data_IF_557659690294
#
_entry.id   IF_557659690294
#
_cell.length_a   1.000
_cell.length_b   1.000
_cell.length_c   1.000
_cell.angle_alpha   90.00
_cell.angle_beta   90.00
_cell.angle_gamma   90.00
#
_symmetry.space_group_name_H-M   'P 1'
#
loop_
_entity.id
_entity.type
_entity.pdbx_description
1 polymer ?
#
# COMPACT_ATOMS: atom_id res chain seq x y z
N UNK A 1 1.97 7.19 -13.25
CA UNK A 1 1.08 6.62 -12.84
C UNK A 1 1.10 5.94 -11.74
N UNK A 2 -0.14 5.70 -10.83
CA UNK A 2 0.02 5.80 -9.46
C UNK A 2 -0.87 4.66 -8.84
N UNK A 3 -1.20 4.26 -7.89
CA UNK A 3 -1.66 2.95 -6.98
C UNK A 3 -1.78 3.54 -5.63
N UNK A 4 -3.11 3.34 -5.80
CA UNK A 4 -4.17 3.49 -4.43
C UNK A 4 -4.58 2.27 -3.20
N UNK A 5 -4.01 2.05 -2.53
CA UNK A 5 -4.30 0.27 -1.85
C UNK A 5 -4.83 1.00 -0.29
N UNK A 6 -6.11 0.21 -0.07
CA UNK A 6 -6.50 0.29 0.79
C UNK A 6 -6.53 -0.97 1.96
N UNK A 7 -5.82 -0.76 3.61
CA UNK A 7 -5.93 -1.63 4.61
C UNK A 7 -6.98 -1.21 5.34
N UNK A 8 -7.11 -2.45 6.35
CA UNK A 8 -7.64 -2.53 7.47
C UNK A 8 -7.03 -2.71 8.82
N UNK A 9 -6.83 -1.70 9.42
CA UNK A 9 -5.44 -1.72 10.81
C UNK A 9 -5.69 -1.95 12.05
N UNK A 10 -6.96 -2.79 12.75
CA UNK A 10 -7.34 -2.35 13.80
C UNK A 10 -6.59 -1.65 15.05
N UNK A 11 -5.22 -2.10 14.60
CA UNK A 11 -3.77 -1.69 15.54
C UNK A 11 -3.33 -0.89 14.50
N UNK A 12 -3.42 0.62 14.15
CA UNK A 12 -2.58 1.68 12.95
C UNK A 12 -1.47 1.89 13.72
N UNK A 13 -0.73 1.46 14.62
CA UNK A 13 0.85 2.18 15.29
C UNK A 13 1.18 0.71 15.22
N UNK A 14 1.07 -0.54 15.68
CA UNK A 14 1.41 -1.88 15.43
C UNK A 14 1.74 -2.29 13.62
N UNK A 15 0.64 -1.57 13.15
CA UNK A 15 0.37 -1.29 11.40
C UNK A 15 1.45 -0.64 10.74
N UNK A 16 1.48 0.31 11.41
CA UNK A 16 2.63 1.61 10.68
C UNK A 16 3.81 1.32 10.90
N UNK A 17 4.36 0.59 12.17
CA UNK A 17 6.12 0.25 12.67
C UNK A 17 6.03 -0.86 11.01
N UNK A 18 4.92 -2.11 11.33
CA UNK A 18 5.40 -3.06 10.18
C UNK A 18 5.38 -2.54 8.77
N UNK A 19 4.59 -1.35 8.04
CA UNK A 19 4.79 -1.05 6.51
C UNK A 19 5.79 -0.16 6.94
N UNK A 20 6.47 0.55 7.66
CA UNK A 20 7.44 1.53 8.24
C UNK A 20 9.22 0.15 7.55
N UNK A 21 8.68 -0.84 8.05
CA UNK A 21 9.76 -1.67 7.91
C UNK A 21 10.17 -2.36 6.67
N UNK A 22 9.09 -2.40 5.68
CA UNK A 22 9.29 -3.03 4.40
C UNK A 22 9.36 -1.68 3.27
N UNK A 23 9.53 -0.55 3.75
CA UNK A 23 10.03 -0.13 3.02
C UNK A 23 11.30 -0.16 1.95
N UNK A 24 12.18 -0.66 2.25
CA UNK A 24 13.30 -1.18 1.23
C UNK A 24 12.64 -2.37 0.07
N UNK A 25 11.85 -3.25 0.56
CA UNK A 25 11.10 -3.93 -0.23
C UNK A 25 10.10 -3.60 -0.87
N UNK A 26 9.46 -2.47 -0.47
CA UNK A 26 8.09 -0.88 -1.28
C UNK A 26 9.35 -0.46 -2.54
N UNK A 27 9.99 -0.29 -2.31
CA UNK A 27 10.65 0.52 -3.41
C UNK A 27 11.88 -0.69 -4.53
N UNK A 28 12.37 -1.51 -3.71
CA UNK A 28 12.40 -2.89 -4.80
C UNK A 28 11.25 -3.23 -5.33
N UNK A 29 10.10 -2.87 -5.04
CA UNK A 29 9.01 -3.34 -6.02
C UNK A 29 8.49 -1.98 -7.00
N UNK A 30 9.37 -1.42 -7.38
CA UNK A 30 9.28 -0.05 -7.94
C UNK A 30 7.97 0.78 -7.51
N UNK A 31 8.13 1.36 -6.33
CA UNK A 31 6.63 1.53 -5.38
C UNK A 31 7.28 2.85 -4.48
N UNK A 32 6.93 4.19 -4.59
CA UNK A 32 7.43 4.92 -3.76
C UNK A 32 6.19 5.51 -2.72
N UNK A 33 6.39 5.66 -1.47
CA UNK A 33 5.01 6.11 -0.58
C UNK A 33 4.62 7.32 -0.73
N UNK A 34 4.19 8.27 -1.15
CA UNK A 34 3.16 9.48 -0.86
C UNK A 34 3.02 9.88 0.01
N UNK A 35 1.72 9.42 -0.02
CA UNK A 35 0.72 9.29 1.46
C UNK A 35 0.31 8.31 1.93
N UNK A 36 -0.27 8.66 3.17
CA UNK A 36 -0.90 7.42 4.17
C UNK A 36 -1.63 8.45 4.66
N UNK A 37 -3.34 7.65 4.68
CA UNK A 37 -4.17 8.39 5.03
C UNK A 37 -5.08 6.89 6.47
N UNK A 38 -5.85 7.88 7.57
CA UNK A 38 -6.48 7.42 8.13
C UNK A 38 -8.00 7.53 8.07
N UNK A 39 -9.38 6.60 7.77
CA UNK A 39 -10.05 7.00 8.23
C UNK A 39 -10.38 7.84 9.33
N UNK A 40 -11.34 9.32 9.09
CA UNK A 40 -11.57 9.92 9.84
C UNK A 40 -13.16 9.86 11.02
N UNK A 41 -13.95 8.82 10.20
CA UNK A 41 -14.42 8.07 10.32
C UNK A 41 -14.80 6.52 10.76
N UNK A 42 -13.60 5.87 10.27
CA UNK A 42 -13.14 4.68 10.38
C UNK A 42 -12.05 4.25 10.73
N UNK A 43 -11.66 4.27 12.01
CA UNK A 43 -10.03 4.61 12.39
C UNK A 43 -9.02 3.82 11.99
N UNK A 44 -9.78 2.43 11.87
CA UNK A 44 -9.19 1.02 11.40
C UNK A 44 -8.63 1.16 9.78
N UNK A 45 -9.75 1.62 9.22
CA UNK A 45 -9.48 2.02 7.66
C UNK A 45 -8.14 2.79 7.77
N UNK A 46 -6.91 2.27 6.52
CA UNK A 46 -5.87 3.07 5.93
C UNK A 46 -5.99 3.11 4.43
N UNK A 47 -5.54 4.72 4.12
CA UNK A 47 -5.54 4.32 2.43
C UNK A 47 -4.12 4.54 2.16
N UNK A 48 -3.48 3.81 1.25
CA UNK A 48 -1.83 4.54 0.75
C UNK A 48 -1.89 5.09 -0.19
N UNK A 49 -1.25 6.26 -0.79
CA UNK A 49 -0.99 6.36 -2.02
C UNK A 49 0.28 6.11 -2.29
N UNK A 50 0.82 5.54 -3.25
CA UNK A 50 1.70 5.39 -4.12
C UNK A 50 2.63 5.92 -5.23
N UNK A 51 2.92 6.40 -5.69
CA UNK A 51 4.05 6.20 -7.08
C UNK A 51 4.55 5.34 -7.36
N UNK A 52 3.76 5.10 -8.75
CA UNK A 52 4.57 3.80 -9.74
C UNK A 52 5.72 3.98 -10.77
N UNK A 53 6.77 3.52 -10.55
CA UNK A 53 8.27 3.65 -11.07
C UNK A 53 8.28 2.09 -12.24
N UNK A 54 7.49 1.29 -11.59
CA UNK A 54 7.55 -0.11 -12.11
C UNK A 54 6.81 -0.64 -11.86
N UNK A 55 5.41 -0.74 -12.89
CA UNK A 55 4.10 -1.20 -13.04
C UNK A 55 4.22 -2.97 -12.92
N UNK A 56 5.48 -3.45 -13.23
CA UNK A 56 5.54 -5.30 -13.55
C UNK A 56 5.79 -5.40 -12.08
N UNK A 57 6.61 -4.61 -11.43
CA UNK A 57 7.13 -5.23 -10.26
C UNK A 57 6.24 -4.81 -9.27
N UNK A 58 5.79 -3.75 -9.35
CA UNK A 58 4.19 -3.57 -8.56
C UNK A 58 3.05 -4.54 -8.52
N UNK A 59 3.20 -4.95 -9.61
CA UNK A 59 1.89 -6.07 -9.77
C UNK A 59 2.48 -7.69 -9.16
N UNK A 60 3.55 -7.62 -9.16
CA UNK A 60 4.06 -8.80 -8.90
C UNK A 60 4.55 -9.09 -7.18
N UNK A 61 4.61 -7.83 -6.48
CA UNK A 61 4.61 -7.52 -5.02
C UNK A 61 3.11 -7.76 -4.80
N UNK A 62 1.99 -7.22 -5.44
CA UNK A 62 0.89 -6.99 -4.53
C UNK A 62 0.42 -8.77 -4.98
N UNK A 63 0.59 -9.16 -5.71
CA UNK A 63 0.20 -10.46 -6.37
C UNK A 63 0.92 -11.44 -5.26
N UNK A 64 2.34 -11.25 -4.20
CA UNK A 64 2.88 -12.03 -2.80
C UNK A 64 2.19 -11.44 -1.57
N UNK A 65 2.09 -10.17 -1.80
CA UNK A 65 1.39 -9.36 -0.71
C UNK A 65 -0.43 -10.62 -0.53
N UNK A 66 -0.62 -10.49 -1.23
CA UNK A 66 -2.23 -11.04 -1.49
C UNK A 66 -2.46 -12.68 -1.10
N UNK A 67 -1.11 -13.63 -1.48
CA UNK A 67 -1.04 -14.75 -1.54
C UNK A 67 -0.57 -15.30 -0.14
N UNK A 68 0.25 -14.16 0.65
CA UNK A 68 0.36 -14.31 2.34
C UNK A 68 -0.42 -14.06 2.76
N UNK A 69 -1.93 -13.47 2.17
CA UNK A 69 -3.09 -13.27 3.62
C UNK A 69 -2.47 -11.94 4.07
N UNK A 70 -1.65 -10.67 4.07
CA UNK A 70 -0.94 -9.71 4.32
C UNK A 70 -1.50 -8.81 3.43
N UNK A 71 -1.99 -9.20 2.59
CA UNK A 71 -2.50 -8.00 1.37
C UNK A 71 -3.61 -7.38 1.62
N UNK A 72 -3.55 -5.93 1.00
CA UNK A 72 -4.50 -4.86 0.77
C UNK A 72 -5.66 -5.05 0.71
N UNK A 73 -6.47 -4.64 1.19
CA UNK A 73 -8.41 -4.83 0.85
C UNK A 73 -8.45 -4.44 -0.16
N UNK A 74 -8.12 -3.71 -1.30
CA UNK A 74 -8.43 -3.44 -2.29
C UNK A 74 -7.35 -2.58 -3.20
N UNK A 75 -7.05 -2.49 -4.22
CA UNK A 75 -5.75 -1.75 -4.93
C UNK A 75 -5.95 -1.50 -6.34
N UNK A 76 -5.98 -0.26 -6.84
CA UNK A 76 -6.14 0.12 -8.07
C UNK A 76 -5.14 1.19 -8.29
N UNK A 77 -4.63 0.92 -9.77
CA UNK A 77 -3.93 1.71 -10.36
C UNK A 77 -4.52 2.77 -11.11
N UNK A 78 -4.41 4.23 -10.64
CA UNK A 78 -4.86 5.03 -12.00
C UNK A 78 -3.64 5.89 -12.64
N UNK A 79 -4.18 7.01 -13.17
CA UNK A 79 -3.70 7.97 -14.03
C UNK A 79 -3.93 9.24 -13.90
N UNK A 80 -3.13 10.13 -13.90
CA UNK A 80 -3.64 11.69 -14.13
C UNK A 80 -4.80 12.10 -15.15
N UNK A 81 -5.65 12.93 -15.36
CA UNK A 81 -6.45 12.72 -15.87
C UNK A 81 -5.59 14.26 -17.25
#
# INVERSE_FOLDING_TARGET
MQLICHADAPDYTAWKAAFDSEVENIEAAGLSTLQIWRGADQPSRVVVLFEVHDRGRAQTWLSKQNALGTGFTSTEFVETA
#
